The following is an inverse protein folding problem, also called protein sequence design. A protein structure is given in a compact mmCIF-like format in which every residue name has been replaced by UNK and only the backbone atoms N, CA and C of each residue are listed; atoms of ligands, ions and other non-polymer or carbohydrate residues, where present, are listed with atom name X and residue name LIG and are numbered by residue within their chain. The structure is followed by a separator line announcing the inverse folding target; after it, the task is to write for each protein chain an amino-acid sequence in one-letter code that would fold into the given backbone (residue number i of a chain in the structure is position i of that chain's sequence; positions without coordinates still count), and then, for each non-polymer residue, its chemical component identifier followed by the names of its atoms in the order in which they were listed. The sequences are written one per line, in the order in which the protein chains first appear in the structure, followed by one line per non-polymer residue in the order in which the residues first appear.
data_IF_893763971721
#
_entry.id   IF_893763971721
#
_cell.length_a   1.000
_cell.length_b   1.000
_cell.length_c   1.000
_cell.angle_alpha   90.00
_cell.angle_beta   90.00
_cell.angle_gamma   90.00
#
_symmetry.space_group_name_H-M   'P 1'
#
loop_
_entity.id
_entity.type
_entity.pdbx_description
1 polymer ?
#
# COMPACT_ATOMS: atom_id res chain seq x y z
N UNK A 1 4.81 7.32 9.10
CA UNK A 1 5.09 6.42 11.01
C UNK A 1 6.44 6.57 10.96
N UNK A 2 6.59 6.20 11.88
CA UNK A 2 7.84 5.88 12.53
C UNK A 2 8.36 4.35 12.65
N UNK A 3 8.96 3.92 11.45
CA UNK A 3 9.46 2.35 11.75
C UNK A 3 10.35 1.93 12.15
N UNK A 4 11.42 2.83 12.49
CA UNK A 4 12.90 2.59 13.16
C UNK A 4 13.01 1.54 14.06
N UNK A 5 11.99 1.51 15.49
CA UNK A 5 11.86 0.61 16.44
C UNK A 5 11.86 -0.89 16.10
N UNK A 6 10.57 -1.09 14.98
CA UNK A 6 10.18 -2.17 13.93
C UNK A 6 11.28 -2.82 13.39
N UNK A 7 12.30 -2.02 12.81
CA UNK A 7 13.87 -2.26 12.07
C UNK A 7 14.22 -3.17 12.85
N UNK A 8 14.91 -2.27 14.38
CA UNK A 8 15.61 -2.50 14.84
C UNK A 8 15.73 -4.23 15.73
N UNK A 9 14.09 -4.07 15.69
CA UNK A 9 13.76 -5.38 16.90
C UNK A 9 13.98 -6.73 15.90
N UNK A 10 13.73 -6.27 14.06
CA UNK A 10 14.11 -7.73 13.48
C UNK A 10 15.34 -7.73 12.88
N UNK A 11 16.20 -6.84 13.02
CA UNK A 11 17.79 -6.59 13.15
C UNK A 11 18.44 -7.41 13.86
N UNK A 12 17.89 -7.17 15.26
CA UNK A 12 18.15 -8.05 16.95
C UNK A 12 18.07 -9.85 16.39
N UNK A 13 16.53 -9.63 15.97
CA UNK A 13 16.16 -11.09 16.06
C UNK A 13 17.08 -12.25 14.91
N UNK A 14 17.11 -11.45 13.64
CA UNK A 14 17.90 -11.74 12.82
C UNK A 14 19.56 -12.21 13.33
N UNK A 15 19.70 -11.36 14.13
CA UNK A 15 21.17 -11.93 14.38
C UNK A 15 21.10 -13.49 15.45
N UNK A 16 19.91 -13.87 15.90
CA UNK A 16 19.88 -14.89 16.36
C UNK A 16 19.48 -15.88 15.50
N UNK A 17 18.33 -15.37 14.63
CA UNK A 17 17.51 -16.82 14.08
C UNK A 17 17.54 -16.47 12.55
N UNK A 18 17.37 -17.73 11.65
CA UNK A 18 17.26 -17.84 10.30
C UNK A 18 16.28 -16.76 10.11
N UNK A 19 15.52 -16.48 8.71
CA UNK A 19 14.31 -15.39 8.45
C UNK A 19 13.35 -16.37 8.23
N UNK A 20 13.91 -17.98 7.82
CA UNK A 20 13.23 -19.17 7.86
C UNK A 20 12.25 -19.53 8.92
N UNK A 21 12.98 -19.31 9.94
CA UNK A 21 13.00 -19.56 11.45
C UNK A 21 12.19 -18.93 12.64
N UNK A 22 11.78 -17.17 11.84
CA UNK A 22 11.08 -15.75 12.11
C UNK A 22 10.07 -16.55 11.55
N UNK A 23 9.90 -16.84 10.17
CA UNK A 23 8.73 -16.84 9.65
C UNK A 23 7.70 -17.70 10.04
N UNK A 24 8.47 -19.04 10.61
CA UNK A 24 7.65 -20.13 10.81
C UNK A 24 7.46 -19.81 12.43
N UNK A 25 8.30 -19.25 13.36
CA UNK A 25 7.55 -18.64 14.59
C UNK A 25 6.78 -17.14 14.76
N UNK A 26 6.38 -16.73 13.89
CA UNK A 26 6.17 -15.68 14.45
C UNK A 26 4.65 -15.51 12.76
N UNK A 27 5.85 -15.91 11.80
CA UNK A 27 4.87 -15.38 10.64
C UNK A 27 4.04 -13.80 10.11
N UNK A 28 3.20 -13.58 9.82
CA UNK A 28 2.24 -12.52 9.61
C UNK A 28 2.38 -11.73 11.02
N UNK A 29 2.58 -12.52 12.27
CA UNK A 29 2.15 -12.11 13.76
C UNK A 29 3.70 -10.93 14.16
N UNK A 30 4.37 -11.22 13.26
CA UNK A 30 6.24 -10.48 13.04
C UNK A 30 6.19 -8.91 13.35
N UNK A 31 6.34 -8.32 14.16
CA UNK A 31 5.66 -6.85 14.75
C UNK A 31 6.39 -5.98 13.24
N UNK A 32 7.40 -6.02 12.44
CA UNK A 32 7.33 -4.90 11.52
C UNK A 32 6.48 -5.49 10.63
N UNK A 33 6.26 -6.85 10.08
CA UNK A 33 5.30 -7.23 9.00
C UNK A 33 3.83 -6.64 9.13
N UNK A 34 3.68 -7.39 10.57
CA UNK A 34 1.82 -6.52 11.02
C UNK A 34 2.08 -5.12 10.66
N UNK A 35 2.51 -4.55 11.20
CA UNK A 35 2.90 -3.21 11.28
C UNK A 35 2.66 -2.14 9.86
N UNK A 36 3.76 -3.18 8.95
CA UNK A 36 3.52 -2.53 7.44
C UNK A 36 2.53 -3.01 6.75
N UNK A 37 1.83 -4.04 7.29
CA UNK A 37 0.63 -4.82 6.23
C UNK A 37 -0.78 -3.87 6.57
N UNK A 38 -0.57 -3.28 8.15
CA UNK A 38 -1.87 -2.06 8.65
C UNK A 38 -1.92 -0.85 8.16
N UNK A 39 -0.53 -0.49 7.57
CA UNK A 39 -0.35 0.77 6.99
C UNK A 39 -0.42 0.60 5.53
N UNK A 40 0.15 -0.44 4.87
CA UNK A 40 -0.73 -0.44 3.83
C UNK A 40 -2.23 -0.73 3.47
N UNK A 41 -2.90 -1.69 4.40
CA UNK A 41 -4.18 -1.74 4.29
C UNK A 41 -5.25 -0.34 4.56
N UNK A 42 -4.46 0.32 5.47
CA UNK A 42 -5.26 1.92 5.44
C UNK A 42 -5.30 2.65 4.01
N UNK A 43 -4.45 2.12 3.14
CA UNK A 43 -4.26 2.89 1.77
C UNK A 43 -4.72 2.11 0.60
N UNK A 44 -4.56 1.01 0.98
CA UNK A 44 -5.55 -0.14 0.18
C UNK A 44 -6.55 0.12 -0.64
N UNK A 45 -7.92 0.10 0.74
CA UNK A 45 -8.96 0.59 -0.12
C UNK A 45 -9.18 1.78 -0.37
N UNK A 46 -8.70 3.23 -0.10
CA UNK A 46 -8.66 4.50 -0.57
C UNK A 46 -8.19 4.41 -1.79
N UNK A 47 -7.04 3.62 -2.15
CA UNK A 47 -6.52 3.37 -3.77
C UNK A 47 -7.64 2.64 -4.47
N UNK A 48 -8.77 1.80 -3.97
CA UNK A 48 -9.40 0.92 -5.15
C UNK A 48 -10.44 1.73 -5.25
N UNK A 49 -10.92 2.77 -4.23
CA UNK A 49 -11.97 3.37 -4.12
C UNK A 49 -11.65 4.31 -5.37
N UNK A 50 -10.71 4.92 -5.36
CA UNK A 50 -10.36 6.08 -6.39
C UNK A 50 -10.18 5.73 -7.74
N UNK A 51 -9.53 4.68 -7.48
CA UNK A 51 -9.63 3.96 -9.28
C UNK A 51 -10.57 3.45 -9.80
N UNK A 52 -11.85 3.63 -9.07
CA UNK A 52 -12.80 3.13 -9.43
C UNK A 52 -13.39 3.87 -9.75
N UNK A 53 -13.81 5.40 -8.86
CA UNK A 53 -14.68 6.60 -9.43
C UNK A 53 -13.92 6.96 -10.50
N UNK A 54 -12.40 6.98 -11.01
CA UNK A 54 -11.48 7.52 -12.10
C UNK A 54 -12.34 6.54 -13.01
N UNK A 55 -12.46 5.27 -12.94
CA UNK A 55 -13.05 4.35 -14.15
C UNK A 55 -14.53 5.25 -14.66
N UNK A 56 -15.53 5.04 -13.47
CA UNK A 56 -16.71 5.19 -13.98
C UNK A 56 -16.63 6.82 -14.13
N UNK A 57 -16.01 7.85 -13.97
CA UNK A 57 -15.60 9.01 -14.53
C UNK A 57 -15.27 9.23 -16.06
N UNK A 58 -14.92 7.75 -16.29
CA UNK A 58 -14.18 8.15 -17.40
C UNK A 58 -12.69 8.73 -18.03
N UNK A 59 -12.67 9.06 -16.75
CA UNK A 59 -10.86 9.85 -16.65
C UNK A 59 -9.62 8.70 -16.87
N UNK A 60 -10.33 7.24 -16.50
CA UNK A 60 -8.93 6.38 -16.54
C UNK A 60 -10.04 5.61 -17.63
N UNK A 61 -9.34 4.86 -18.82
CA UNK A 61 -10.55 3.77 -19.54
C UNK A 61 -9.10 2.16 -19.57
N UNK A 62 -9.78 1.64 -19.64
CA UNK A 62 -9.37 0.05 -19.83
C UNK A 62 -9.76 -0.32 -21.64
N UNK A 63 -8.37 -0.76 -22.54
CA UNK A 63 -8.31 -0.62 -23.73
C UNK A 63 -7.70 -2.42 -23.49
N UNK A 64 -7.17 -2.41 -24.99
CA UNK A 64 -6.81 -3.88 -25.13
C UNK A 64 -5.61 -3.92 -24.83
N UNK A 65 -5.11 -2.52 -25.27
CA UNK A 65 -3.56 -2.45 -25.09
C UNK A 65 -3.04 -1.75 -23.74
N UNK A 66 -4.17 -1.80 -22.95
CA UNK A 66 -3.61 -1.83 -21.04
C UNK A 66 -4.42 0.16 -20.56
N UNK A 67 -4.17 0.15 -19.81
CA UNK A 67 -5.05 1.54 -19.35
C UNK A 67 -4.52 2.63 -19.75
N UNK A 68 -5.35 3.92 -20.15
CA UNK A 68 -5.58 4.83 -20.71
C UNK A 68 -6.09 5.76 -19.62
N UNK A 69 -5.54 7.19 -19.70
CA UNK A 69 -5.89 8.65 -19.48
C UNK A 69 -5.56 9.51 -20.23
N UNK A 70 -7.14 10.69 -20.69
CA UNK A 70 -6.78 11.42 -21.80
C UNK A 70 -6.52 11.16 -23.52
N UNK A 71 -6.35 9.83 -23.70
CA UNK A 71 -5.69 9.19 -24.89
C UNK A 71 -4.23 9.11 -24.88
N UNK A 72 -3.83 8.76 -24.05
CA UNK A 72 -2.34 8.45 -23.25
C UNK A 72 -2.76 7.33 -22.66
N UNK A 73 -1.71 6.10 -23.24
CA UNK A 73 -1.64 4.84 -22.38
C UNK A 73 -0.58 5.02 -21.22
N UNK A 74 -0.97 4.90 -19.86
CA UNK A 74 -0.05 4.83 -18.52
C UNK A 74 0.58 3.24 -18.42
N UNK A 75 1.93 3.20 -19.11
CA UNK A 75 2.21 1.49 -18.84
C UNK A 75 2.83 1.28 -17.48
N UNK A 76 2.92 2.38 -17.05
CA UNK A 76 3.00 2.54 -15.31
C UNK A 76 1.76 2.75 -14.04
N UNK A 77 0.78 2.44 -14.34
CA UNK A 77 -0.42 3.33 -14.23
C UNK A 77 -0.54 4.51 -13.80
N UNK A 78 -2.00 4.62 -13.43
CA UNK A 78 -1.88 6.29 -12.51
C UNK A 78 -1.24 6.23 -10.81
N UNK A 79 -0.56 7.22 -11.05
CA UNK A 79 0.12 7.58 -9.43
C UNK A 79 -1.26 7.93 -8.71
N UNK A 80 -2.01 7.68 -7.48
CA UNK A 80 -2.92 8.19 -6.81
C UNK A 80 -2.39 8.49 -5.67
N UNK A 81 -1.01 8.58 -4.88
CA UNK A 81 -0.22 9.14 -3.39
C UNK A 81 -1.16 9.92 -3.16
N UNK A 82 -1.25 11.53 -3.96
CA UNK A 82 -1.54 12.68 -3.30
C UNK A 82 -2.99 12.54 -2.93
N UNK A 83 -4.05 12.10 -3.99
CA UNK A 83 -5.39 11.53 -3.64
C UNK A 83 -5.42 10.69 -2.53
N UNK A 84 -5.03 9.52 -2.75
CA UNK A 84 -4.83 8.35 -1.16
C UNK A 84 -4.47 9.49 -0.15
N UNK A 85 -3.77 10.07 0.05
CA UNK A 85 -3.11 10.88 1.59
C UNK A 85 -4.40 11.94 1.67
N UNK A 86 -4.72 11.97 0.96
CA UNK A 86 -5.90 13.77 1.23
C UNK A 86 -7.17 12.95 1.33
N UNK A 87 -7.33 11.68 0.75
CA UNK A 87 -9.05 10.70 1.12
C UNK A 87 -8.61 10.34 2.74
N UNK A 88 -7.03 9.93 3.26
CA UNK A 88 -6.99 9.66 4.47
C UNK A 88 -7.23 10.56 5.72
N UNK A 89 -6.72 12.32 5.13
CA UNK A 89 -6.78 12.91 6.10
C UNK A 89 -8.25 13.81 6.17
N UNK A 90 -9.58 14.14 5.03
CA UNK A 90 -10.42 14.06 5.34
C UNK A 90 -11.40 13.58 6.34
N UNK A 91 -11.22 11.94 6.73
CA UNK A 91 -11.77 10.84 7.13
C UNK A 91 -11.26 11.28 9.05
N UNK A 92 -9.90 11.76 8.91
CA UNK A 92 -9.68 11.82 10.38
C UNK A 92 -10.09 13.18 11.27
N UNK A 93 -10.74 13.93 10.23
CA UNK A 93 -11.04 15.22 11.06
C UNK A 93 -12.92 15.23 11.21
N UNK A 94 -13.38 13.61 10.97
CA UNK A 94 -15.01 13.42 11.13
C UNK A 94 -15.05 12.40 11.90
#
# INVERSE_FOLDING_TARGET
PDFAPFWQQLRKKRQLLGLREIIQQEGEAEPLFARLRAEELKREFPLIILTLKLLAEGRLQLTPAGVQAAGQLLPQGQCLTEQVEAFLADRSEN
#
